data_IF_549781178186
#
_entry.id   IF_549781178186
#
_cell.length_a   1.000
_cell.length_b   1.000
_cell.length_c   1.000
_cell.angle_alpha   90.00
_cell.angle_beta   90.00
_cell.angle_gamma   90.00
#
_symmetry.space_group_name_H-M   'P 1'
#
loop_
_entity.id
_entity.type
_entity.pdbx_description
1 polymer ?
#
# COMPACT_ATOMS: atom_id res chain seq x y z
N UNK A 1 -27.53 8.09 -4.22
CA UNK A 1 -26.30 7.56 -3.26
C UNK A 1 -25.09 7.08 -4.31
N UNK A 2 -24.53 8.35 -4.80
CA UNK A 2 -23.88 8.32 -6.05
C UNK A 2 -22.30 9.33 -5.75
N UNK A 3 -21.23 8.21 -6.24
CA UNK A 3 -19.66 8.07 -5.84
C UNK A 3 -19.33 7.10 -5.03
N UNK A 4 -19.26 5.91 -6.68
CA UNK A 4 -18.22 5.18 -6.93
C UNK A 4 -17.25 4.88 -5.79
N UNK A 5 -17.15 3.94 -4.95
CA UNK A 5 -15.52 3.42 -4.45
C UNK A 5 -15.21 2.33 -4.98
N UNK A 6 -14.80 2.31 -6.85
CA UNK A 6 -14.50 1.41 -7.19
C UNK A 6 -13.05 1.14 -6.52
N UNK A 7 -13.27 -0.07 -5.94
CA UNK A 7 -11.84 -0.32 -5.86
C UNK A 7 -12.05 -1.43 -4.77
N UNK A 8 -11.45 -2.70 -4.99
CA UNK A 8 -11.77 -3.91 -3.53
C UNK A 8 -11.02 -3.38 -2.51
N UNK A 9 -11.57 -3.56 -1.50
CA UNK A 9 -11.50 -3.35 -0.26
C UNK A 9 -10.13 -4.14 0.52
N UNK A 10 -8.84 -4.55 -0.23
CA UNK A 10 -7.59 -5.59 0.68
C UNK A 10 -6.54 -4.46 0.34
N UNK A 11 -6.15 -3.84 1.16
CA UNK A 11 -5.28 -3.16 1.35
C UNK A 11 -3.72 -3.43 1.53
N UNK A 12 -3.93 -4.71 1.89
CA UNK A 12 -2.97 -5.97 2.12
C UNK A 12 -2.87 -6.99 0.73
N UNK A 13 -1.94 -7.25 0.36
CA UNK A 13 -1.47 -8.57 -0.42
C UNK A 13 -0.57 -9.55 0.23
N UNK A 14 -0.43 -10.68 0.36
CA UNK A 14 0.08 -11.87 1.11
C UNK A 14 0.85 -12.36 -0.08
N UNK A 15 2.27 -12.23 0.00
CA UNK A 15 3.61 -13.42 -0.49
C UNK A 15 4.05 -14.00 -0.03
N UNK A 16 3.76 -15.04 -0.77
CA UNK A 16 4.73 -16.46 0.07
C UNK A 16 6.29 -15.99 -0.91
N UNK A 17 6.82 -16.49 -0.11
CA UNK A 17 8.75 -16.60 -0.91
C UNK A 17 8.78 -16.60 -2.26
N UNK A 18 9.23 -16.24 -3.24
CA UNK A 18 9.40 -16.30 -4.52
C UNK A 18 8.02 -15.84 -4.94
N UNK A 19 6.97 -15.17 -4.29
CA UNK A 19 5.94 -14.71 -4.79
C UNK A 19 6.01 -13.24 -5.26
N UNK A 20 5.26 -12.37 -6.54
CA UNK A 20 5.46 -11.51 -6.91
C UNK A 20 3.78 -11.56 -7.38
N UNK A 21 3.38 -9.73 -7.74
CA UNK A 21 2.03 -9.26 -7.64
C UNK A 21 1.83 -7.61 -7.74
N UNK A 22 1.18 -6.88 -7.66
CA UNK A 22 1.15 -5.70 -7.82
C UNK A 22 -0.48 -5.50 -7.24
N UNK A 23 -0.54 -4.23 -6.90
CA UNK A 23 -1.57 -3.70 -6.40
C UNK A 23 -2.01 -2.14 -7.54
N UNK A 24 -3.16 -2.12 -7.21
CA UNK A 24 -3.26 -0.56 -8.31
C UNK A 24 -4.20 0.39 -6.82
N UNK A 25 -3.68 1.58 -6.75
CA UNK A 25 -4.14 2.63 -5.79
C UNK A 25 -4.25 4.16 -6.46
N UNK A 26 -5.30 4.42 -5.85
CA UNK A 26 -5.04 6.18 -6.22
C UNK A 26 -4.72 7.19 -4.48
N UNK A 27 -3.84 7.63 -4.47
CA UNK A 27 -3.13 8.55 -3.66
C UNK A 27 -4.10 10.31 -4.28
N UNK A 28 -5.16 10.42 -3.21
CA UNK A 28 -5.66 11.35 -3.33
C UNK A 28 -5.50 12.79 -3.11
N UNK A 29 -4.44 12.64 -2.08
CA UNK A 29 -3.86 14.04 -1.96
C UNK A 29 -2.23 14.16 -1.81
N UNK A 30 -1.18 14.99 -1.54
CA UNK A 30 0.19 15.57 -1.57
C UNK A 30 0.49 14.73 -0.37
N UNK A 31 1.35 13.89 0.12
CA UNK A 31 1.55 13.40 1.11
C UNK A 31 2.73 12.55 1.51
N UNK A 32 2.63 11.86 2.75
CA UNK A 32 3.98 10.58 3.05
C UNK A 32 3.04 9.23 3.43
N UNK A 33 2.54 8.45 2.52
CA UNK A 33 1.99 7.02 2.88
C UNK A 33 2.85 5.80 3.16
N UNK A 34 2.36 5.71 4.56
CA UNK A 34 3.43 4.42 4.70
C UNK A 34 2.82 3.44 4.41
N UNK A 35 4.20 2.19 3.75
CA UNK A 35 3.72 0.95 3.60
C UNK A 35 4.40 0.00 4.29
N UNK A 36 4.02 -1.54 5.04
CA UNK A 36 4.84 -2.02 5.97
C UNK A 36 4.17 -3.58 5.19
N UNK A 37 5.37 -4.31 5.38
CA UNK A 37 4.96 -5.65 6.12
C UNK A 37 3.83 -5.83 7.50
N UNK A 38 3.23 -6.71 7.01
CA UNK A 38 2.08 -7.09 8.16
C UNK A 38 2.70 -8.00 9.28
N UNK A 39 4.33 -8.87 8.89
CA UNK A 39 4.72 -9.53 10.01
C UNK A 39 5.80 -8.24 10.50
N UNK A 40 5.40 -7.84 11.54
CA UNK A 40 5.88 -6.41 12.70
C UNK A 40 7.48 -6.85 12.87
N UNK A 41 8.09 -7.92 13.21
CA UNK A 41 9.12 -8.21 13.18
C UNK A 41 10.02 -8.01 11.99
N UNK A 42 9.56 -8.16 10.59
CA UNK A 42 10.13 -7.80 9.07
C UNK A 42 9.85 -6.51 9.46
N UNK A 43 9.31 -5.63 9.67
CA UNK A 43 8.91 -4.28 9.39
C UNK A 43 10.01 -3.64 10.71
N UNK A 44 9.76 -3.87 11.55
CA UNK A 44 10.93 -3.96 12.22
C UNK A 44 12.38 -3.50 11.85
N UNK A 45 12.91 -4.66 11.54
CA UNK A 45 14.07 -4.82 10.26
C UNK A 45 14.29 -4.36 9.29
N UNK A 46 12.98 -3.36 8.31
CA UNK A 46 13.24 -2.69 7.59
C UNK A 46 12.23 -3.06 6.53
N UNK A 47 11.41 -3.97 6.71
CA UNK A 47 10.49 -4.25 5.14
C UNK A 47 9.29 -3.67 5.63
N UNK A 48 9.88 -1.71 5.04
CA UNK A 48 8.55 -0.71 5.20
C UNK A 48 9.35 0.55 4.08
N UNK A 49 8.88 0.84 4.20
CA UNK A 49 8.64 2.27 3.22
C UNK A 49 8.03 3.77 3.29
N UNK A 50 7.88 4.52 2.43
CA UNK A 50 6.88 6.14 2.56
C UNK A 50 6.87 6.09 1.00
N UNK A 51 5.66 6.34 0.41
CA UNK A 51 5.21 6.87 -0.80
C UNK A 51 5.19 8.00 -0.33
N UNK A 52 5.79 8.86 -1.22
CA UNK A 52 5.67 10.60 -1.64
C UNK A 52 4.81 10.84 -2.46
N UNK A 53 3.56 11.48 -2.13
CA UNK A 53 2.58 11.99 -3.35
C UNK A 53 3.21 13.58 -3.25
N UNK A 54 3.72 13.94 -4.14
CA UNK A 54 3.45 15.66 -5.06
C UNK A 54 2.53 15.91 -5.40
N UNK A 55 2.19 17.27 -5.28
CA UNK A 55 1.17 17.85 -6.57
C UNK A 55 1.78 17.58 -8.24
N UNK A 56 1.02 17.65 -8.43
CA UNK A 56 0.86 17.27 -9.82
C UNK A 56 1.62 18.67 -10.79
#
# INVERSE_FOLDING_TARGET
SDGVGSGGGAQALGLLPAQGGFVELELPEAGHYPFVSHIMSDAERGAKGTLRAVER
#
